data_IF_846787995405
#
_entry.id   IF_846787995405
#
_cell.length_a   1.000
_cell.length_b   1.000
_cell.length_c   1.000
_cell.angle_alpha   90.00
_cell.angle_beta   90.00
_cell.angle_gamma   90.00
#
_symmetry.space_group_name_H-M   'P 1'
#
loop_
_entity.id
_entity.type
_entity.pdbx_description
1 polymer ?
#
# COMPACT_ATOMS: atom_id res chain seq x y z
N UNK A 1 -9.71 5.53 7.55
CA UNK A 1 -9.55 6.38 6.11
C UNK A 1 -8.73 6.22 5.66
N UNK A 2 -8.50 5.58 4.35
CA UNK A 2 -7.80 5.35 3.21
C UNK A 2 -7.59 6.50 2.30
N UNK A 3 -6.55 7.06 1.72
CA UNK A 3 -6.66 8.04 0.47
C UNK A 3 -5.92 6.66 -0.16
N UNK A 4 -6.74 6.66 -1.98
CA UNK A 4 -6.15 6.00 -2.43
C UNK A 4 -5.19 4.73 -2.31
N UNK A 5 -5.37 4.07 -1.42
CA UNK A 5 -4.60 2.70 -0.83
C UNK A 5 -3.50 3.10 0.11
N UNK A 6 -3.33 4.58 0.42
CA UNK A 6 -2.68 4.73 2.05
C UNK A 6 -3.60 5.57 3.17
N UNK A 7 -3.00 4.76 4.38
CA UNK A 7 -3.72 5.24 5.56
C UNK A 7 -3.16 6.05 6.11
N UNK A 8 -3.60 7.30 6.17
CA UNK A 8 -2.63 8.81 7.14
C UNK A 8 -2.67 8.16 8.61
N UNK A 9 -3.52 8.15 9.03
CA UNK A 9 -3.80 7.09 10.45
C UNK A 9 -3.23 6.76 11.03
N UNK A 10 -2.50 5.33 10.24
CA UNK A 10 -1.91 4.58 10.60
C UNK A 10 -0.53 4.09 9.46
N UNK A 11 0.70 4.82 9.96
CA UNK A 11 1.84 5.30 9.00
C UNK A 11 2.80 3.60 8.77
N UNK A 12 2.70 3.22 7.09
CA UNK A 12 3.06 1.78 6.84
C UNK A 12 1.75 1.15 6.70
N UNK A 13 0.89 1.38 6.91
CA UNK A 13 -0.49 0.38 6.12
C UNK A 13 -0.69 0.93 5.03
N UNK A 14 -0.64 -0.03 4.23
CA UNK A 14 -1.56 0.57 2.93
C UNK A 14 -2.30 -1.07 2.42
N UNK A 15 -3.07 -0.31 1.46
CA UNK A 15 -4.48 -1.03 0.74
C UNK A 15 -4.02 -1.31 -0.72
N UNK A 16 -4.46 -2.51 -1.46
CA UNK A 16 -4.57 -2.94 -2.97
C UNK A 16 -5.40 -3.82 -3.00
N UNK A 17 -6.20 -3.35 -4.32
CA UNK A 17 -7.34 -3.92 -4.93
C UNK A 17 -8.47 -3.94 -4.43
N UNK A 18 -9.04 -3.07 -3.61
CA UNK A 18 -10.07 -2.47 -3.29
C UNK A 18 -11.29 -2.17 -4.37
N UNK A 19 -12.37 -1.93 -3.94
CA UNK A 19 -13.49 -1.95 -5.20
C UNK A 19 -13.25 -0.07 -5.37
N UNK A 20 -12.71 0.71 -6.23
CA UNK A 20 -12.68 1.63 -6.35
C UNK A 20 -11.94 2.74 -5.53
N UNK A 21 -10.29 1.55 -5.42
CA UNK A 21 -9.39 2.01 -4.78
C UNK A 21 -8.70 3.45 -5.42
N UNK A 22 -8.52 2.77 -6.57
CA UNK A 22 -7.50 4.03 -7.45
C UNK A 22 -8.38 4.07 -8.89
N UNK A 23 -8.96 2.68 -9.49
CA UNK A 23 -9.53 2.71 -10.35
C UNK A 23 -10.85 1.56 -10.03
N UNK A 24 -12.17 2.02 -11.13
CA UNK A 24 -12.75 0.69 -11.08
C UNK A 24 -12.41 -0.49 -11.28
N UNK A 25 -11.49 -0.42 -12.04
CA UNK A 25 -10.82 -2.12 -11.85
C UNK A 25 -10.33 -2.64 -11.37
N UNK A 26 -9.86 -2.05 -10.16
CA UNK A 26 -8.65 -2.17 -8.31
C UNK A 26 -9.19 -4.02 -8.37
N UNK A 27 -10.33 -3.78 -8.27
CA UNK A 27 -10.35 -5.21 -7.73
C UNK A 27 -10.14 -6.68 -8.79
N UNK A 28 -10.07 -6.04 -9.98
CA UNK A 28 -10.40 -6.94 -11.13
C UNK A 28 -8.57 -7.72 -11.08
N UNK A 29 -8.15 -8.89 -10.93
CA UNK A 29 -6.94 -9.20 -11.75
C UNK A 29 -6.11 -8.54 -12.20
N UNK A 30 -6.43 -7.52 -13.40
CA UNK A 30 -6.04 -7.05 -14.09
C UNK A 30 -5.53 -5.84 -13.67
N UNK A 31 -6.47 -4.93 -12.64
CA UNK A 31 -6.42 -3.57 -12.04
C UNK A 31 -5.88 -3.78 -10.61
N UNK A 32 -5.39 -4.58 -9.97
CA UNK A 32 -4.90 -4.94 -8.77
C UNK A 32 -3.22 -4.79 -8.79
N UNK A 33 -2.68 -5.41 -10.06
CA UNK A 33 -1.52 -5.20 -10.35
C UNK A 33 -0.91 -3.67 -10.79
N UNK A 34 -1.74 -2.88 -10.93
CA UNK A 34 -1.45 -1.59 -10.97
C UNK A 34 -1.53 -1.09 -9.95
N UNK A 35 -2.64 -1.17 -8.39
CA UNK A 35 -2.28 -0.40 -7.47
C UNK A 35 -0.98 -1.05 -6.59
N UNK A 36 -1.20 -2.26 -6.85
CA UNK A 36 0.39 -3.11 -5.69
C UNK A 36 1.56 -2.28 -6.94
N UNK A 37 1.82 -1.91 -7.75
CA UNK A 37 2.90 -1.45 -8.16
C UNK A 37 3.01 0.16 -7.67
N UNK A 38 1.45 0.75 -7.49
CA UNK A 38 1.77 2.05 -7.47
C UNK A 38 2.49 2.04 -5.50
N UNK A 39 1.74 1.00 -5.24
CA UNK A 39 2.01 1.07 -3.37
C UNK A 39 3.18 0.81 -2.92
N UNK A 40 3.87 -0.61 -3.85
CA UNK A 40 5.16 -0.37 -3.93
C UNK A 40 6.01 0.37 -3.78
N UNK A 41 6.24 1.19 -4.61
CA UNK A 41 6.39 2.55 -5.09
C UNK A 41 6.79 3.45 -4.22
N UNK A 42 5.54 3.58 -3.50
CA UNK A 42 5.22 4.53 -2.41
C UNK A 42 6.05 3.83 -0.90
N UNK A 43 6.15 2.65 -0.64
CA UNK A 43 6.83 1.75 -0.10
C UNK A 43 8.10 2.14 -0.14
N UNK A 44 9.06 1.91 -1.09
CA UNK A 44 10.25 2.01 -1.57
C UNK A 44 10.71 3.23 -1.29
N UNK A 45 10.01 4.39 -1.77
CA UNK A 45 10.34 5.81 -1.48
C UNK A 45 10.38 6.06 0.51
N UNK A 46 9.16 5.17 0.98
CA UNK A 46 9.27 5.81 2.15
C UNK A 46 10.17 5.02 2.72
N UNK A 47 10.83 3.35 2.84
CA UNK A 47 11.90 2.82 2.88
C UNK A 47 13.48 3.77 2.72
N UNK A 48 13.76 4.40 1.41
CA UNK A 48 14.74 5.30 1.36
C UNK A 48 14.65 6.67 2.09
N UNK A 49 13.51 7.08 2.63
CA UNK A 49 13.44 8.36 3.53
C UNK A 49 13.83 8.17 4.87
N UNK A 50 13.83 6.11 5.41
CA UNK A 50 13.61 6.41 7.05
C UNK A 50 14.92 5.01 7.00
N UNK A 51 15.73 5.41 7.85
CA UNK A 51 17.16 4.43 7.85
C UNK A 51 16.90 3.50 8.97
N UNK A 52 15.67 3.24 9.36
CA UNK A 52 15.50 2.50 10.95
C UNK A 52 13.56 2.12 10.64
N UNK A 53 13.51 1.17 10.58
CA UNK A 53 13.81 -0.71 11.47
C UNK A 53 12.49 -1.24 10.75
N UNK A 54 13.80 -3.11 10.40
CA UNK A 54 12.68 -3.79 10.29
C UNK A 54 12.25 -4.67 11.93
N UNK A 55 11.20 -4.15 12.25
CA UNK A 55 10.47 -5.25 13.21
C UNK A 55 9.18 -5.64 12.98
N UNK A 56 8.92 -6.85 11.93
CA UNK A 56 7.97 -7.48 11.55
C UNK A 56 8.59 -8.58 12.92
N UNK A 57 7.43 -8.18 14.44
CA UNK A 57 7.38 -9.29 14.66
C UNK A 57 5.71 -10.01 14.18
N UNK A 58 6.24 -11.09 13.75
CA UNK A 58 4.70 -11.52 13.29
C UNK A 58 4.42 -12.92 14.38
N UNK A 59 3.54 -11.97 15.52
CA UNK A 59 3.00 -12.94 16.16
C UNK A 59 1.96 -13.41 15.94
N UNK A 60 1.39 -15.00 16.07
CA UNK A 60 0.25 -15.79 16.10
C UNK A 60 -0.42 -15.94 14.61
#
# INVERSE_FOLDING_TARGET
>A
MHESGVVPDEPGLFFVGLFFLHAMSSEMIHGVGRDAARIAGLVAERTRKSPEQPSLSVAA
#
